data_IF_967553330477
#
_entry.id   IF_967553330477
#
_cell.length_a   1.000
_cell.length_b   1.000
_cell.length_c   1.000
_cell.angle_alpha   90.00
_cell.angle_beta   90.00
_cell.angle_gamma   90.00
#
_symmetry.space_group_name_H-M   'P 1'
#
loop_
_entity.id
_entity.type
_entity.pdbx_description
1 polymer ?
#
# COMPACT_ATOMS: atom_id res chain seq x y z
N UNK A 1 -13.91 -20.28 16.53
CA UNK A 1 -14.09 -20.24 15.10
C UNK A 1 -12.99 -19.52 14.66
N UNK A 2 -12.19 -20.39 14.09
CA UNK A 2 -10.85 -19.22 13.23
C UNK A 2 -11.28 -18.92 12.00
N UNK A 3 -11.44 -17.47 11.66
CA UNK A 3 -11.63 -16.71 10.15
C UNK A 3 -10.40 -16.97 9.80
N UNK A 4 -10.88 -17.11 8.41
CA UNK A 4 -9.43 -16.97 7.08
C UNK A 4 -9.91 -15.86 6.17
N UNK A 5 -9.29 -15.59 5.34
CA UNK A 5 -9.94 -14.53 4.13
C UNK A 5 -9.98 -15.52 3.32
N UNK A 6 -11.50 -15.27 2.13
CA UNK A 6 -11.40 -15.43 1.11
C UNK A 6 -11.01 -14.80 0.34
N UNK A 7 -10.21 -14.70 -0.97
CA UNK A 7 -9.62 -13.99 -1.46
C UNK A 7 -9.62 -14.41 -3.39
N UNK A 8 -9.44 -13.24 -4.00
CA UNK A 8 -9.49 -13.44 -5.52
C UNK A 8 -8.14 -12.59 -5.82
N UNK A 9 -7.51 -12.59 -6.61
CA UNK A 9 -6.58 -11.11 -7.05
C UNK A 9 -6.25 -10.98 -8.76
N UNK A 10 -5.82 -9.99 -8.95
CA UNK A 10 -5.65 -9.47 -10.19
C UNK A 10 -4.72 -8.97 -10.52
N UNK A 11 -3.49 -8.93 -11.26
CA UNK A 11 -2.85 -7.63 -11.66
C UNK A 11 -2.62 -7.28 -13.25
N UNK A 12 -2.29 -6.36 -13.84
CA UNK A 12 -2.52 -5.80 -15.16
C UNK A 12 -1.53 -4.79 -15.30
N UNK A 13 -0.78 -4.45 -16.58
CA UNK A 13 -0.18 -3.05 -16.97
C UNK A 13 -0.87 -2.40 -17.63
N UNK A 14 -1.84 -2.45 -17.42
CA UNK A 14 -2.90 -1.77 -18.60
C UNK A 14 -2.59 -1.71 -19.70
N UNK A 15 -3.05 0.05 -20.44
CA UNK A 15 -3.13 0.08 -21.79
C UNK A 15 -1.91 0.71 -22.29
N UNK A 16 -1.27 1.67 -21.32
CA UNK A 16 -0.88 2.86 -21.34
C UNK A 16 1.25 2.59 -20.83
N UNK A 17 1.17 2.15 -19.55
CA UNK A 17 2.31 1.50 -19.39
C UNK A 17 3.15 0.16 -20.02
N UNK A 18 4.53 0.58 -19.98
CA UNK A 18 5.26 -0.78 -21.00
C UNK A 18 5.36 -1.78 -19.86
N UNK A 19 5.95 -1.53 -18.39
CA UNK A 19 5.76 -2.51 -17.48
C UNK A 19 4.70 -2.30 -15.79
N UNK A 20 4.00 -3.30 -15.29
CA UNK A 20 3.87 -3.25 -14.16
C UNK A 20 4.65 -3.63 -13.10
N UNK A 21 4.51 -2.12 -12.64
CA UNK A 21 5.43 -2.11 -11.09
C UNK A 21 4.48 -2.60 -9.73
N UNK A 22 3.66 -2.64 -10.13
CA UNK A 22 2.81 -3.43 -9.11
C UNK A 22 2.76 -4.61 -8.43
N UNK A 23 3.17 -4.93 -6.78
CA UNK A 23 3.44 -6.03 -6.24
C UNK A 23 2.08 -6.66 -5.33
N UNK A 24 1.93 -7.62 -5.29
CA UNK A 24 0.64 -8.07 -4.32
C UNK A 24 0.66 -9.36 -3.36
N UNK A 25 0.62 -9.77 -2.32
CA UNK A 25 0.52 -10.66 -1.42
C UNK A 25 -1.42 -10.81 -1.10
N UNK A 26 -1.52 -12.24 -1.17
CA UNK A 26 -3.17 -12.51 -1.08
C UNK A 26 -2.57 -14.05 -0.37
N UNK A 27 -3.28 -14.08 1.20
CA UNK A 27 -2.93 -15.08 2.14
C UNK A 27 -4.16 -15.77 2.92
N UNK A 28 -4.14 -16.09 3.79
CA UNK A 28 -5.19 -16.63 4.67
C UNK A 28 -5.21 -15.84 5.85
N UNK A 29 -4.44 -15.02 6.25
CA UNK A 29 -4.54 -13.70 7.03
C UNK A 29 -4.26 -12.71 6.92
N UNK A 30 -3.64 -12.73 5.56
CA UNK A 30 -2.80 -11.58 5.12
C UNK A 30 -2.94 -11.16 3.75
N UNK A 31 -3.26 -9.85 3.78
CA UNK A 31 -3.22 -9.12 2.33
C UNK A 31 -2.36 -7.67 2.00
N UNK A 32 -1.58 -7.59 0.93
CA UNK A 32 -1.06 -6.34 0.93
C UNK A 32 -0.90 -6.26 -0.67
N UNK A 33 -0.75 -5.44 -1.16
CA UNK A 33 -0.99 -4.31 -2.49
C UNK A 33 0.05 -3.23 -1.99
N UNK A 34 0.84 -3.07 -2.79
CA UNK A 34 2.30 -2.28 -3.22
C UNK A 34 2.21 -1.95 -4.46
N UNK A 35 2.11 -0.32 -4.59
CA UNK A 35 2.43 0.37 -6.02
C UNK A 35 3.53 0.83 -5.90
N UNK A 36 4.27 0.48 -7.13
CA UNK A 36 5.89 1.02 -7.01
C UNK A 36 6.04 2.54 -8.39
N UNK A 37 6.94 2.86 -7.40
CA UNK A 37 7.51 3.78 -8.13
C UNK A 37 8.41 4.76 -8.19
N UNK A 38 8.88 5.26 -8.85
CA UNK A 38 10.42 5.61 -9.06
C UNK A 38 10.77 5.91 -10.67
N UNK A 39 10.22 5.86 -11.85
CA UNK A 39 10.15 6.12 -12.74
C UNK A 39 10.85 5.08 -13.45
N UNK A 40 12.08 5.25 -14.25
CA UNK A 40 12.62 3.89 -14.92
C UNK A 40 13.04 3.05 -14.08
N UNK A 41 13.52 2.97 -12.65
CA UNK A 41 14.43 2.11 -11.98
C UNK A 41 13.58 2.13 -10.91
N UNK A 42 13.67 0.51 -10.17
CA UNK A 42 13.22 0.61 -8.99
C UNK A 42 11.58 0.23 -8.45
N UNK A 43 11.21 0.72 -9.34
CA UNK A 43 9.47 0.79 -8.33
C UNK A 43 8.96 -0.66 -8.67
N UNK A 44 9.33 -1.86 -9.39
CA UNK A 44 8.82 -2.88 -9.11
C UNK A 44 9.86 -3.65 -8.27
N UNK A 45 11.00 -3.03 -8.15
CA UNK A 45 11.90 -3.78 -6.21
C UNK A 45 11.65 -3.24 -4.92
N UNK A 46 11.23 -1.90 -5.02
CA UNK A 46 10.62 -1.54 -4.02
C UNK A 46 9.27 -1.77 -3.48
N UNK A 47 7.82 -2.12 -4.43
CA UNK A 47 6.87 -2.84 -4.39
C UNK A 47 7.31 -4.20 -3.84
N UNK A 48 7.94 -4.94 -4.55
CA UNK A 48 7.88 -6.24 -3.99
C UNK A 48 8.96 -6.65 -3.24
N UNK A 49 10.28 -5.70 -2.54
CA UNK A 49 10.89 -6.16 -1.55
C UNK A 49 9.62 -5.81 -0.26
N UNK A 50 8.83 -4.82 -0.35
CA UNK A 50 7.97 -3.91 0.83
C UNK A 50 7.34 -5.56 0.94
N UNK A 51 6.50 -6.32 -0.10
CA UNK A 51 5.43 -7.54 -0.19
C UNK A 51 6.17 -8.64 0.28
N UNK A 52 7.71 -9.01 -0.36
CA UNK A 52 7.91 -9.85 0.21
C UNK A 52 7.95 -9.71 1.92
N UNK A 53 8.76 -8.77 2.70
CA UNK A 53 9.04 -8.29 4.09
C UNK A 53 7.89 -8.40 4.72
N UNK A 54 6.53 -8.31 4.37
CA UNK A 54 5.46 -8.34 5.34
C UNK A 54 4.51 -9.75 4.73
N UNK A 55 5.51 -10.81 3.74
CA UNK A 55 4.10 -11.93 3.57
C UNK A 55 4.51 -12.96 4.89
N UNK A 56 5.49 -13.08 5.51
CA UNK A 56 5.78 -13.66 6.89
C UNK A 56 4.37 -13.63 7.84
N UNK A 57 4.03 -12.26 7.79
CA UNK A 57 2.83 -12.34 8.96
C UNK A 57 1.63 -12.55 8.50
N UNK A 58 1.46 -13.47 7.28
CA UNK A 58 0.70 -14.73 6.96
C UNK A 58 0.28 -16.01 8.24
N UNK A 59 1.40 -16.42 8.62
CA UNK A 59 1.69 -17.82 9.25
C UNK A 59 1.43 -17.98 10.43
N UNK A 60 1.14 -16.71 10.85
CA UNK A 60 1.02 -17.39 12.53
C UNK A 60 0.49 -16.41 13.72
N UNK A 61 -0.25 -17.01 14.44
CA UNK A 61 -0.97 -15.66 15.65
C UNK A 61 -0.02 -14.84 16.14
N UNK A 62 -0.14 -13.46 15.95
CA UNK A 62 0.39 -12.30 16.64
C UNK A 62 -0.20 -12.29 18.02
N UNK A 63 0.85 -12.06 19.02
CA UNK A 63 0.23 -11.53 20.65
C UNK A 63 -0.35 -10.05 20.14
N UNK A 64 0.21 -9.03 19.59
CA UNK A 64 -0.40 -8.01 18.94
C UNK A 64 -0.62 -7.85 17.61
N UNK A 65 -1.59 -7.98 17.14
CA UNK A 65 -1.58 -7.74 15.65
C UNK A 65 -1.58 -5.92 15.43
N UNK A 66 -1.78 -5.35 16.10
CA UNK A 66 -2.43 -3.95 16.11
C UNK A 66 -0.57 -3.05 15.89
N UNK A 67 0.30 -3.91 16.56
CA UNK A 67 1.81 -3.77 16.34
C UNK A 67 2.60 -3.82 15.71
N UNK A 68 2.37 -5.26 15.50
CA UNK A 68 3.39 -6.17 14.57
C UNK A 68 2.94 -5.71 13.16
N UNK A 69 2.07 -4.93 12.49
CA UNK A 69 1.69 -4.95 11.07
C UNK A 69 2.38 -3.48 11.11
N UNK A 70 1.89 -2.22 11.73
CA UNK A 70 3.38 -1.27 11.36
C UNK A 70 4.65 -1.11 12.16
N UNK A 71 4.68 -2.08 13.04
CA UNK A 71 6.38 -2.25 12.91
C UNK A 71 7.30 -2.98 11.50
N UNK A 72 6.40 -3.75 11.25
CA UNK A 72 6.45 -4.58 9.74
C UNK A 72 7.25 -3.52 8.79
N UNK A 73 5.65 -2.72 8.60
CA UNK A 73 5.99 -1.58 7.48
C UNK A 73 7.05 -0.53 7.60
N UNK A 74 7.07 -0.23 9.11
CA UNK A 74 8.51 0.32 9.51
C UNK A 74 9.94 -0.44 9.30
N UNK A 75 10.04 -1.58 9.45
CA UNK A 75 11.19 -1.86 8.92
C UNK A 75 11.14 -2.28 7.34
N UNK A 76 10.30 -2.71 6.42
CA UNK A 76 10.28 -2.82 5.33
C UNK A 76 10.98 -1.45 4.41
N UNK A 77 10.16 -0.10 5.09
CA UNK A 77 10.70 0.65 4.85
C UNK A 77 12.19 1.14 4.87
N UNK A 78 12.68 0.66 6.08
CA UNK A 78 13.80 0.69 6.52
C UNK A 78 15.08 0.01 5.48
N UNK A 79 14.62 -1.04 5.10
CA UNK A 79 14.98 -2.21 4.00
C UNK A 79 15.12 -1.57 2.86
N UNK A 80 14.53 -0.59 2.27
CA UNK A 80 14.02 0.03 1.16
C UNK A 80 15.36 1.02 1.00
N UNK A 81 15.74 1.66 2.37
CA UNK A 81 16.54 2.81 2.19
C UNK A 81 17.72 2.35 2.07
N UNK A 82 18.42 1.35 3.21
CA UNK A 82 19.40 0.02 2.88
C UNK A 82 19.99 -0.15 1.11
N UNK A 83 18.75 -0.54 0.65
CA UNK A 83 18.82 -0.61 -0.71
C UNK A 83 19.39 0.04 -1.52
N UNK A 84 18.66 1.36 -1.74
CA UNK A 84 19.30 2.68 -2.34
C UNK A 84 20.87 2.93 -1.79
N UNK A 85 21.00 2.80 -0.10
CA UNK A 85 22.26 2.95 0.35
C UNK A 85 23.06 2.07 -0.82
N UNK A 86 23.01 0.68 -0.60
CA UNK A 86 23.97 -0.42 -1.15
C UNK A 86 24.06 -0.19 -2.77
N UNK A 87 22.87 0.64 -3.60
CA UNK A 87 23.00 0.85 -4.76
C UNK A 87 22.41 2.19 -5.28
N UNK A 88 22.99 2.71 -5.56
CA UNK A 88 22.68 4.57 -5.58
C UNK A 88 21.95 4.80 -6.90
N UNK A 89 21.73 3.45 -7.78
CA UNK A 89 20.94 3.56 -9.22
C UNK A 89 19.42 3.08 -8.56
N UNK A 90 18.88 3.01 -7.69
CA UNK A 90 18.03 3.11 -7.01
C UNK A 90 17.08 4.40 -6.26
N UNK A 91 18.24 5.64 -6.01
CA UNK A 91 17.87 6.57 -5.56
C UNK A 91 16.43 7.27 -6.31
N UNK A 92 15.51 7.12 -5.41
CA UNK A 92 13.88 7.79 -5.74
C UNK A 92 13.32 6.94 -6.15
N UNK A 93 13.66 5.15 -6.09
CA UNK A 93 12.28 4.47 -6.14
C UNK A 93 11.57 4.63 -4.28
N UNK A 94 10.09 3.57 -4.84
CA UNK A 94 9.84 3.98 -3.23
C UNK A 94 8.62 2.78 -4.18
N UNK A 95 7.34 2.79 -3.00
CA UNK A 95 6.16 2.31 -3.34
C UNK A 95 5.05 2.59 -2.34
N UNK A 96 4.11 2.78 -2.79
CA UNK A 96 2.71 2.46 -1.54
C UNK A 96 2.63 1.29 -0.96
N UNK A 97 2.06 1.48 -0.01
CA UNK A 97 1.70 0.04 1.04
C UNK A 97 0.40 0.07 1.58
N UNK A 98 -0.81 -0.70 1.31
CA UNK A 98 -1.93 -0.77 1.64
C UNK A 98 -2.00 -2.59 1.66
N UNK A 99 -1.98 -2.67 3.32
CA UNK A 99 -2.18 -4.00 3.79
C UNK A 99 -3.17 -4.73 4.74
N UNK A 100 -3.27 -5.76 5.16
CA UNK A 100 -5.10 -6.34 5.95
C UNK A 100 -4.29 -7.85 6.71
N UNK A 101 -4.08 -7.36 8.04
CA UNK A 101 -3.88 -8.63 8.48
C UNK A 101 -5.04 -9.28 9.71
N UNK A 102 -5.80 -10.41 8.98
CA UNK A 102 -7.03 -11.00 10.00
C UNK A 102 -6.04 -11.51 11.44
N UNK A 103 -6.48 -10.78 12.57
CA UNK A 103 -6.55 -11.60 13.34
C UNK A 103 -7.75 -12.00 14.43
N UNK A 104 -7.63 -13.04 14.47
CA UNK A 104 -9.21 -13.28 15.63
C UNK A 104 -10.57 -13.13 14.35
N UNK A 105 -10.96 -12.08 14.89
CA UNK A 105 -12.52 -11.65 14.20
C UNK A 105 -12.17 -10.25 13.57
N UNK A 106 -10.84 -9.74 13.74
CA UNK A 106 -10.72 -8.17 13.30
C UNK A 106 -9.34 -8.02 12.18
N UNK A 107 -9.75 -6.94 10.99
CA UNK A 107 -9.07 -6.94 10.05
C UNK A 107 -8.46 -5.65 10.86
N UNK A 108 -6.86 -5.69 10.78
CA UNK A 108 -6.02 -4.68 11.18
C UNK A 108 -5.73 -4.48 9.64
N UNK A 109 -5.77 -2.88 9.50
CA UNK A 109 -5.36 -2.34 8.31
C UNK A 109 -4.33 -0.96 8.46
N UNK A 110 -3.57 -1.06 7.44
CA UNK A 110 -2.44 0.03 7.70
C UNK A 110 -2.53 0.65 6.30
N UNK A 111 -1.94 1.80 5.76
CA UNK A 111 -1.71 2.12 4.59
C UNK A 111 -1.09 3.64 4.65
N UNK A 112 -0.30 3.67 3.71
CA UNK A 112 0.57 4.37 3.17
C UNK A 112 0.41 4.69 1.36
N UNK A 113 0.43 6.28 1.35
CA UNK A 113 0.26 6.41 -0.43
C UNK A 113 -1.25 6.55 -0.77
N UNK A 114 -1.61 6.12 -1.79
CA UNK A 114 -3.11 6.45 -3.05
C UNK A 114 -3.33 5.47 -3.01
N UNK A 115 -2.96 4.43 -3.21
CA UNK A 115 -4.03 3.19 -3.10
C UNK A 115 -4.65 2.48 -2.32
N UNK A 116 -5.89 2.30 -2.57
CA UNK A 116 -7.11 2.53 -2.52
C UNK A 116 -7.87 1.07 -1.50
N UNK A 117 -8.16 0.99 -0.33
CA UNK A 117 -8.93 -0.02 0.20
C UNK A 117 -10.76 0.86 -0.06
N UNK A 118 -11.54 -0.39 0.02
CA UNK A 118 -12.87 -0.35 -0.48
C UNK A 118 -13.61 -1.43 0.74
N UNK A 119 -14.80 -0.91 1.57
CA UNK A 119 -15.59 -2.13 2.50
C UNK A 119 -17.11 -2.16 1.48
N UNK A 120 -17.44 -3.25 1.38
CA UNK A 120 -18.96 -3.50 0.72
C UNK A 120 -19.17 -4.21 2.33
N UNK A 121 -20.71 -3.96 2.80
CA UNK A 121 -21.40 -4.46 3.85
C UNK A 121 -22.71 -4.31 3.96
N UNK A 122 -23.42 -5.13 4.27
CA UNK A 122 -24.73 -4.53 4.11
C UNK A 122 -25.55 -3.66 3.43
N UNK A 123 -25.09 -3.40 2.17
CA UNK A 123 -25.37 -3.09 0.59
C UNK A 123 -24.42 -1.63 0.61
N UNK A 124 -23.72 -1.55 1.56
CA UNK A 124 -23.18 0.00 1.84
C UNK A 124 -21.31 0.05 1.08
N UNK A 125 -21.46 0.87 0.10
CA UNK A 125 -20.13 0.71 -0.49
C UNK A 125 -19.06 1.87 0.27
N UNK A 126 -17.91 1.84 0.53
CA UNK A 126 -17.40 2.95 1.20
C UNK A 126 -15.88 2.74 1.26
N UNK A 127 -15.28 3.55 1.19
CA UNK A 127 -13.94 3.54 1.11
C UNK A 127 -13.17 3.61 2.64
N UNK A 128 -12.24 2.77 3.00
CA UNK A 128 -11.92 2.72 4.13
C UNK A 128 -10.33 3.60 4.24
N UNK A 129 -9.89 3.34 2.93
CA UNK A 129 -8.61 4.50 3.16
C UNK A 129 -8.13 5.59 3.06
N UNK A 130 -7.75 7.04 3.27
CA UNK A 130 -7.47 8.28 2.83
C UNK A 130 -6.53 8.11 1.76
N UNK A 131 -6.58 8.83 0.79
CA UNK A 131 -5.36 9.11 -0.09
C UNK A 131 -3.93 9.83 0.61
N UNK A 132 -2.96 9.55 0.67
CA UNK A 132 -1.44 10.90 1.03
C UNK A 132 -0.87 11.31 -0.04
N UNK A 133 -2.06 11.80 -1.11
CA UNK A 133 -1.43 13.29 -1.85
C UNK A 133 -1.80 14.18 -1.51
N UNK A 134 -0.80 15.20 -2.14
CA UNK A 134 -1.04 16.33 -2.16
C UNK A 134 -2.65 17.43 -2.38
N UNK A 135 -3.81 16.73 -2.86
CA UNK A 135 -4.84 17.08 -3.61
C UNK A 135 -5.71 16.90 -2.14
N UNK A 136 -5.80 15.62 -1.72
CA UNK A 136 -6.33 14.97 -0.46
C UNK A 136 -6.36 16.16 0.63
N UNK A 137 -5.04 16.34 0.96
CA UNK A 137 -4.68 17.71 1.81
C UNK A 137 -5.05 19.18 1.85
N UNK A 138 -5.26 19.04 0.24
CA UNK A 138 -5.87 20.42 -0.09
C UNK A 138 -7.73 20.77 0.38
N UNK A 139 -8.16 19.10 0.18
CA UNK A 139 -9.49 18.97 0.64
C UNK A 139 -9.75 18.94 2.16
N UNK A 140 -8.79 18.36 2.52
CA UNK A 140 -9.01 18.11 3.73
C UNK A 140 -8.96 19.58 4.60
N UNK A 141 -7.93 20.52 4.15
CA UNK A 141 -7.95 21.71 4.57
C UNK A 141 -8.80 22.82 3.96
N UNK A 142 -10.00 22.20 3.27
CA UNK A 142 -11.11 23.22 3.08
C UNK A 142 -10.39 23.94 1.71
N UNK A 143 -8.98 24.11 0.79
CA UNK A 143 -8.56 24.60 -0.11
C UNK A 143 -9.07 24.23 -0.94
N UNK A 144 -9.47 22.90 -1.33
CA UNK A 144 -9.96 22.40 -2.29
C UNK A 144 -11.50 21.92 -2.48
N UNK A 145 -12.40 21.73 -3.12
CA UNK A 145 -13.41 20.95 -3.22
C UNK A 145 -13.29 19.80 -3.71
N UNK A 146 -13.64 18.52 -3.06
CA UNK A 146 -13.32 17.01 -3.25
C UNK A 146 -13.64 17.03 -4.73
N UNK A 147 -14.77 17.94 -5.82
CA UNK A 147 -15.23 17.72 -6.49
C UNK A 147 -13.94 17.63 -7.68
N UNK A 148 -12.50 18.69 -7.30
CA UNK A 148 -12.24 19.53 -8.62
C UNK A 148 -10.57 18.63 -8.17
N UNK A 149 -10.54 18.15 -6.89
CA UNK A 149 -9.34 17.05 -6.63
C UNK A 149 -8.71 16.64 -7.99
N UNK A 150 -9.90 15.33 -8.62
CA UNK A 150 -9.00 15.02 -10.40
C UNK A 150 -8.71 15.60 -11.49
N UNK A 151 -8.93 17.04 -11.21
CA UNK A 151 -8.43 17.69 -12.37
C UNK A 151 -7.47 18.64 -11.66
N UNK A 152 -7.00 18.56 -10.69
CA UNK A 152 -5.62 19.43 -10.10
C UNK A 152 -4.20 19.04 -10.86
N UNK A 153 -4.01 19.78 -11.37
CA UNK A 153 -1.89 19.55 -12.15
C UNK A 153 -1.79 18.68 -11.11
N UNK A 154 -1.36 18.94 -9.75
CA UNK A 154 -1.00 17.96 -8.91
C UNK A 154 -1.36 16.41 -8.08
N UNK A 155 -2.52 16.12 -9.14
CA UNK A 155 -2.98 15.42 -8.61
C UNK A 155 -2.27 14.03 -8.11
N UNK A 156 -1.36 13.31 -8.42
CA UNK A 156 -0.72 12.78 -8.84
C UNK A 156 0.75 12.19 -7.91
N UNK A 157 1.00 13.63 -7.07
CA UNK A 157 1.62 14.25 -6.29
C UNK A 157 1.60 13.48 -4.78
N UNK A 158 2.72 12.30 -4.53
CA UNK A 158 2.28 11.58 -2.87
C UNK A 158 2.64 12.84 -1.80
N UNK A 159 2.36 12.43 -1.03
CA UNK A 159 2.60 12.86 0.26
C UNK A 159 3.65 11.94 1.49
N UNK A 160 3.42 10.78 1.06
CA UNK A 160 3.86 9.46 1.93
C UNK A 160 4.08 8.39 0.90
N UNK A 161 5.49 7.41 0.94
CA UNK A 161 5.62 6.20 0.59
C UNK A 161 6.29 5.54 1.15
N UNK A 162 6.84 5.07 1.07
CA UNK A 162 8.20 3.60 1.42
C UNK A 162 8.81 3.75 0.28
N UNK A 163 10.19 4.20 1.30
CA UNK A 163 11.34 4.73 0.21
C UNK A 163 11.96 6.01 0.35
#
# INVERSE_FOLDING_TARGET
>A
MTLVLRYAARSDVGRVRAKNDDSAYVGRHLVVLADGMGGHVGGDVASASTVLDLAPLDAVGYEDPATVLPDEIQNANLILNELVHANPKLAGMGTTCTAGLLAGTTLHMAHIGDSRAYRLADGEFSQVTTDHTFVQKLVDEGRLEAGEAPFHPNKNVLMRVLG
#
